data_IF_806932475155
#
_entry.id   IF_806932475155
#
_cell.length_a   1.000
_cell.length_b   1.000
_cell.length_c   1.000
_cell.angle_alpha   90.00
_cell.angle_beta   90.00
_cell.angle_gamma   90.00
#
_symmetry.space_group_name_H-M   'P 1'
#
loop_
_entity.id
_entity.type
_entity.pdbx_description
1 polymer ?
#
# COMPACT_ATOMS: atom_id res chain seq x y z
N UNK A 1 5.24 26.77 11.01
CA UNK A 1 5.73 25.79 10.92
C UNK A 1 5.67 25.29 9.44
N UNK A 2 6.75 25.05 8.55
CA UNK A 2 7.40 24.82 7.63
C UNK A 2 6.45 23.59 6.88
N UNK A 3 5.80 23.79 5.90
CA UNK A 3 5.00 22.55 5.27
C UNK A 3 5.76 21.47 5.09
N UNK A 4 6.96 21.59 5.08
CA UNK A 4 8.16 20.00 5.18
C UNK A 4 8.24 19.44 6.06
N UNK A 5 8.05 20.29 7.27
CA UNK A 5 8.15 19.37 8.57
C UNK A 5 7.25 18.71 8.88
N UNK A 6 5.57 18.84 8.31
CA UNK A 6 4.71 18.23 8.95
C UNK A 6 4.62 17.68 7.97
N UNK A 7 4.97 17.12 6.70
CA UNK A 7 5.11 16.02 5.75
C UNK A 7 6.03 15.23 6.03
N UNK A 8 6.89 15.24 6.78
CA UNK A 8 8.42 14.47 7.12
C UNK A 8 7.46 14.15 8.20
N UNK A 9 7.13 14.51 9.04
CA UNK A 9 6.27 13.67 10.69
C UNK A 9 5.02 12.70 9.62
N UNK A 10 4.10 13.11 8.75
CA UNK A 10 3.43 11.80 8.52
C UNK A 10 4.14 11.01 7.83
N UNK A 11 5.56 11.36 7.11
CA UNK A 11 5.95 10.31 6.40
C UNK A 11 6.86 9.23 7.75
N UNK A 12 7.33 9.64 8.61
CA UNK A 12 7.52 8.92 9.65
C UNK A 12 7.01 8.13 10.16
N UNK A 13 5.41 9.11 10.62
CA UNK A 13 4.29 7.63 11.46
C UNK A 13 3.89 6.67 10.38
N UNK A 14 4.18 7.04 9.16
CA UNK A 14 3.79 6.00 8.11
C UNK A 14 4.70 4.44 8.32
N UNK A 15 6.32 5.14 8.01
CA UNK A 15 7.03 4.28 7.94
C UNK A 15 7.52 3.17 9.60
N UNK A 16 7.13 3.92 10.66
CA UNK A 16 7.36 3.48 11.84
C UNK A 16 5.97 2.38 12.37
N UNK A 17 4.86 2.92 12.04
CA UNK A 17 3.54 1.79 11.91
C UNK A 17 3.91 0.10 10.99
N UNK A 18 4.50 0.65 9.93
CA UNK A 18 4.92 -0.12 9.06
C UNK A 18 5.85 -0.96 9.35
N UNK A 19 6.90 -0.96 10.01
CA UNK A 19 8.06 -1.41 10.41
C UNK A 19 7.48 -2.30 12.17
N UNK A 20 6.75 -1.86 12.82
CA UNK A 20 6.26 -2.49 14.05
C UNK A 20 5.01 -3.58 13.72
N UNK A 21 4.30 -3.48 12.69
CA UNK A 21 3.04 -4.24 11.89
C UNK A 21 3.59 -5.58 11.27
N UNK A 22 4.86 -5.21 10.42
CA UNK A 22 6.14 -6.44 9.89
C UNK A 22 6.49 -7.10 10.85
N UNK A 23 6.96 -6.66 12.11
CA UNK A 23 7.50 -7.57 13.55
C UNK A 23 6.46 -8.33 14.07
N UNK A 24 5.37 -7.50 14.33
CA UNK A 24 4.23 -7.98 14.84
C UNK A 24 3.65 -9.58 14.45
N UNK A 25 3.38 -9.37 12.96
CA UNK A 25 2.71 -10.19 11.58
C UNK A 25 3.96 -11.19 11.55
N UNK A 26 4.95 -10.82 11.66
CA UNK A 26 5.91 -12.10 11.26
C UNK A 26 5.92 -13.30 12.33
N UNK A 27 5.45 -12.96 13.25
CA UNK A 27 6.24 -13.46 14.74
C UNK A 27 4.84 -13.83 14.98
N UNK A 28 3.72 -13.16 15.42
CA UNK A 28 2.72 -13.77 16.11
C UNK A 28 0.76 -14.13 14.87
N UNK A 29 1.25 -13.16 14.09
CA UNK A 29 -0.20 -13.45 13.30
C UNK A 29 -0.31 -14.69 12.20
N UNK A 30 -0.98 -15.89 12.66
CA UNK A 30 -0.74 -17.12 12.11
C UNK A 30 -1.96 -17.03 11.37
N UNK A 31 -2.59 -15.85 10.24
CA UNK A 31 -3.13 -16.17 9.16
C UNK A 31 -2.94 -16.75 8.06
N UNK A 32 -3.39 -17.05 6.88
CA UNK A 32 -3.08 -17.57 5.77
C UNK A 32 -2.41 -16.53 4.79
N UNK A 33 -1.08 -16.45 3.94
CA UNK A 33 -0.89 -15.48 3.09
C UNK A 33 -1.73 -14.86 2.22
N UNK A 34 -2.01 -15.70 1.76
CA UNK A 34 -3.20 -15.10 0.66
C UNK A 34 -4.48 -14.15 1.51
N UNK A 35 -4.88 -14.64 2.48
CA UNK A 35 -5.99 -13.88 3.44
C UNK A 35 -5.22 -12.99 3.75
N UNK A 36 -3.89 -12.45 4.48
CA UNK A 36 -2.86 -11.02 4.54
C UNK A 36 -3.15 -10.29 3.53
N UNK A 37 -2.57 -10.87 2.26
CA UNK A 37 -2.63 -9.89 1.24
C UNK A 37 -4.12 -9.18 0.85
N UNK A 38 -5.14 -10.02 0.98
CA UNK A 38 -6.61 -9.78 0.51
C UNK A 38 -7.23 -8.58 1.28
N UNK A 39 -6.74 -9.08 2.60
CA UNK A 39 -6.60 -7.67 3.93
C UNK A 39 -6.39 -6.53 3.55
N UNK A 40 -4.95 -6.48 3.33
CA UNK A 40 -4.22 -5.38 2.90
C UNK A 40 -4.57 -4.70 1.86
N UNK A 41 -5.10 -5.33 0.51
CA UNK A 41 -5.94 -4.59 -0.81
C UNK A 41 -7.22 -4.13 -0.52
N UNK A 42 -8.20 -4.80 0.94
CA UNK A 42 -8.99 -4.09 1.43
C UNK A 42 -8.53 -2.56 2.25
N UNK A 43 -8.19 -2.87 2.83
CA UNK A 43 -7.92 -1.69 3.86
C UNK A 43 -7.15 -0.77 2.77
N UNK A 44 -6.29 -0.93 2.12
CA UNK A 44 -5.84 0.03 1.14
C UNK A 44 -7.11 0.73 0.59
N UNK A 45 -7.98 0.32 -0.07
CA UNK A 45 -9.21 0.58 -0.62
C UNK A 45 -9.73 1.69 0.22
N UNK A 46 -9.94 1.23 1.22
CA UNK A 46 -10.64 2.06 2.45
C UNK A 46 -9.70 3.56 2.95
N UNK A 47 -8.51 3.34 2.93
CA UNK A 47 -7.82 4.37 3.25
C UNK A 47 -8.23 5.20 2.46
N UNK A 48 -7.87 4.84 0.86
CA UNK A 48 -7.69 5.77 0.21
C UNK A 48 -8.46 6.38 -0.27
N UNK A 49 -9.75 6.01 0.23
CA UNK A 49 -11.46 6.78 0.06
C UNK A 49 -11.33 7.84 1.17
N UNK A 50 -10.55 7.26 2.53
CA UNK A 50 -10.96 7.93 3.75
C UNK A 50 -9.61 9.48 3.44
N UNK A 51 -8.46 9.43 2.52
CA UNK A 51 -7.64 10.09 2.26
C UNK A 51 -8.07 11.39 0.93
N UNK A 52 -9.20 10.49 0.22
CA UNK A 52 -9.49 11.56 -0.34
C UNK A 52 -10.29 12.72 0.26
N UNK A 53 -10.78 12.72 1.30
CA UNK A 53 -11.42 13.72 2.24
C UNK A 53 -11.25 14.36 3.02
N UNK A 54 -9.57 14.67 3.27
CA UNK A 54 -8.34 14.91 4.17
C UNK A 54 -8.20 16.45 3.44
N UNK A 55 -8.57 17.26 4.23
CA UNK A 55 -8.71 19.05 3.83
C UNK A 55 -7.50 19.43 4.58
N UNK A 56 -7.29 18.69 5.71
CA UNK A 56 -6.06 19.76 7.02
C UNK A 56 -4.95 17.98 6.78
N UNK A 57 -3.77 18.89 6.76
CA UNK A 57 -2.75 17.93 7.26
C UNK A 57 -2.69 17.33 8.35
N UNK A 58 -2.96 17.24 9.59
CA UNK A 58 -3.31 16.40 10.67
C UNK A 58 -4.16 15.60 10.60
N UNK A 59 -5.18 15.84 9.87
CA UNK A 59 -6.05 14.56 9.58
C UNK A 59 -5.41 13.75 8.66
N UNK A 60 -4.80 13.98 7.89
CA UNK A 60 -3.81 12.31 6.88
C UNK A 60 -2.44 11.93 8.26
N UNK A 61 -2.78 11.78 9.48
CA UNK A 61 -1.88 11.54 10.03
C UNK A 61 -2.49 9.84 10.01
N UNK A 62 -3.73 9.92 11.00
CA UNK A 62 -3.66 8.57 10.85
C UNK A 62 -4.01 7.53 10.06
N UNK A 63 -4.67 8.56 8.72
CA UNK A 63 -4.66 7.50 7.78
C UNK A 63 -3.16 6.99 6.95
N UNK A 64 -2.35 7.90 7.37
CA UNK A 64 -0.86 7.41 6.64
C UNK A 64 -0.10 6.59 7.30
N UNK A 65 -0.49 6.21 8.90
CA UNK A 65 -0.63 5.12 10.03
C UNK A 65 -0.89 4.21 9.28
N UNK A 66 -2.41 4.27 8.74
CA UNK A 66 -2.95 2.70 8.40
C UNK A 66 -2.42 2.73 6.53
N UNK A 67 -1.93 3.41 5.94
CA UNK A 67 -1.02 2.99 4.89
C UNK A 67 0.11 2.46 5.15
N UNK A 68 0.72 2.80 5.69
CA UNK A 68 1.72 1.90 6.78
C UNK A 68 1.46 0.35 7.23
N UNK A 69 0.03 0.62 7.99
CA UNK A 69 -0.28 -0.93 8.24
C UNK A 69 -0.65 -1.94 6.91
N UNK A 70 -1.50 -1.18 5.95
CA UNK A 70 -1.77 -2.16 4.94
C UNK A 70 -0.46 -2.15 4.34
N UNK A 71 0.79 -1.34 3.92
CA UNK A 71 1.81 -1.97 3.11
C UNK A 71 2.39 -3.16 3.88
N UNK A 72 1.84 -3.31 5.47
CA UNK A 72 3.35 -4.09 6.10
C UNK A 72 1.83 -5.70 5.73
N UNK A 73 0.79 -5.25 5.38
CA UNK A 73 0.12 -6.82 5.03
C UNK A 73 0.25 -7.15 3.97
N UNK A 74 0.50 -6.45 3.10
CA UNK A 74 0.73 -6.68 1.04
C UNK A 74 1.66 -7.28 0.64
N UNK A 75 3.08 -6.60 1.63
CA UNK A 75 4.13 -6.67 1.16
C UNK A 75 4.61 -8.35 2.21
N UNK A 76 4.58 -8.96 3.21
CA UNK A 76 4.13 -10.06 3.80
C UNK A 76 3.51 -10.78 3.39
N UNK A 77 2.42 -10.48 3.01
CA UNK A 77 1.23 -11.36 2.61
C UNK A 77 1.49 -11.80 1.38
N UNK A 78 1.90 -10.86 0.15
CA UNK A 78 2.50 -11.36 -0.94
C UNK A 78 3.43 -11.75 -1.09
N UNK A 79 4.74 -11.47 -0.85
CA UNK A 79 6.01 -12.26 -0.92
C UNK A 79 6.12 -13.41 -0.22
N UNK A 80 5.08 -13.78 0.92
CA UNK A 80 5.78 -15.24 1.39
C UNK A 80 4.61 -16.12 0.49
N UNK A 81 3.08 -15.42 0.30
CA UNK A 81 2.64 -16.40 -1.18
C UNK A 81 3.38 -16.49 -2.08
N UNK A 82 3.61 -16.19 -2.62
CA UNK A 82 4.86 -16.17 -3.79
C UNK A 82 5.70 -17.34 -3.30
N UNK A 83 6.45 -17.23 -2.26
CA UNK A 83 7.42 -18.41 -1.40
C UNK A 83 6.93 -19.61 -1.44
N UNK A 84 5.49 -19.46 -1.35
CA UNK A 84 4.93 -20.97 -0.56
C UNK A 84 5.19 -22.01 -2.10
N UNK A 85 5.30 -21.78 -3.59
CA UNK A 85 5.45 -22.97 -4.71
C UNK A 85 6.34 -22.16 -5.33
N UNK A 86 7.44 -21.47 -4.92
CA UNK A 86 8.30 -20.78 -5.53
C UNK A 86 9.70 -21.17 -5.24
N UNK A 87 10.78 -21.15 -5.35
CA UNK A 87 12.49 -21.21 -4.79
C UNK A 87 12.41 -19.43 -4.49
N UNK A 88 12.60 -19.05 -3.09
CA UNK A 88 12.77 -18.12 -2.17
C UNK A 88 13.41 -16.63 -3.01
N UNK A 89 14.56 -17.32 -3.61
CA UNK A 89 15.35 -16.25 -4.60
C UNK A 89 14.34 -15.75 -5.07
N UNK A 90 13.67 -16.53 -6.17
CA UNK A 90 13.14 -16.17 -7.53
C UNK A 90 11.69 -15.80 -7.11
N UNK A 91 10.94 -16.09 -6.11
CA UNK A 91 9.95 -14.93 -5.70
C UNK A 91 10.60 -13.91 -5.08
N UNK A 92 11.50 -13.29 -4.28
CA UNK A 92 11.54 -12.48 -3.79
C UNK A 92 12.44 -11.54 -5.17
N UNK A 93 12.80 -11.75 -5.65
CA UNK A 93 13.40 -11.52 -7.25
C UNK A 93 12.40 -10.64 -7.80
N UNK A 94 11.45 -11.40 -8.27
CA UNK A 94 9.92 -10.94 -8.91
C UNK A 94 9.28 -10.08 -7.62
N UNK A 95 9.28 -10.67 -6.72
CA UNK A 95 8.63 -9.17 -6.09
C UNK A 95 9.08 -7.79 -5.91
N UNK A 96 10.34 -7.71 -5.91
CA UNK A 96 11.30 -6.88 -5.48
C UNK A 96 10.79 -5.98 -7.21
N UNK A 97 11.28 -6.95 -8.12
CA UNK A 97 11.30 -6.43 -9.42
C UNK A 97 9.84 -5.72 -9.97
N UNK A 98 8.42 -6.38 -9.43
CA UNK A 98 7.27 -5.45 -9.51
C UNK A 98 7.24 -4.30 -8.36
N UNK A 99 7.90 -4.09 -7.58
CA UNK A 99 7.67 -3.01 -7.09
C UNK A 99 8.21 -1.81 -7.65
N UNK A 100 9.98 -2.22 -7.86
CA UNK A 100 10.25 -1.50 -8.25
C UNK A 100 9.97 -0.92 -9.84
N UNK A 101 9.26 -1.54 -10.64
CA UNK A 101 9.01 -1.29 -11.54
C UNK A 101 7.58 0.06 -11.27
N UNK A 102 7.02 -0.58 -10.33
CA UNK A 102 5.91 -0.07 -10.12
C UNK A 102 5.96 1.56 -9.36
N UNK A 103 7.38 1.76 -8.82
CA UNK A 103 7.85 3.17 -7.89
C UNK A 103 8.40 3.65 -9.23
N UNK A 104 8.31 3.38 -9.94
CA UNK A 104 8.66 4.22 -11.70
C UNK A 104 7.44 4.69 -11.89
N UNK A 105 6.82 3.61 -12.36
CA UNK A 105 5.66 3.71 -13.43
C UNK A 105 5.07 4.83 -12.22
N UNK A 106 4.22 4.96 -11.53
CA UNK A 106 3.49 5.24 -10.42
C UNK A 106 3.33 6.67 -10.55
N UNK A 107 4.88 7.18 -10.28
CA UNK A 107 4.63 8.61 -10.28
C UNK A 107 4.62 9.04 -11.63
N UNK A 108 5.25 8.70 -12.88
CA UNK A 108 5.02 9.30 -13.73
C UNK A 108 3.55 9.39 -14.30
N UNK A 109 2.78 8.21 -14.10
CA UNK A 109 1.17 8.15 -14.33
C UNK A 109 0.53 9.41 -13.95
N UNK A 110 0.74 9.54 -12.05
CA UNK A 110 0.13 10.19 -11.38
C UNK A 110 0.49 11.18 -11.64
N UNK A 111 1.84 11.88 -11.93
CA UNK A 111 2.55 13.35 -12.34
C UNK A 111 1.68 14.04 -13.92
N UNK A 112 1.27 13.05 -14.60
CA UNK A 112 1.05 13.18 -15.90
C UNK A 112 -0.30 13.87 -15.44
N UNK A 113 -1.20 12.95 -14.80
CA UNK A 113 -2.74 12.74 -14.61
C UNK A 113 -2.10 14.22 -13.79
N UNK A 114 -1.84 14.52 -12.24
CA UNK A 114 -2.23 15.66 -12.28
C UNK A 114 -2.00 17.17 -12.95
N UNK A 115 -0.89 16.77 -14.00
CA UNK A 115 -0.61 18.29 -14.66
C UNK A 115 -1.73 18.65 -15.54
N UNK A 116 -2.58 17.31 -16.21
CA UNK A 116 -3.67 17.34 -17.12
C UNK A 116 -5.03 17.88 -16.66
N UNK A 117 -5.15 17.41 -15.42
CA UNK A 117 -6.79 17.66 -14.81
C UNK A 117 -6.59 18.16 -13.51
N UNK A 118 -6.02 17.37 -12.57
CA UNK A 118 -5.84 18.03 -10.97
C UNK A 118 -5.24 16.91 -10.09
N UNK A 119 -5.02 17.18 -8.53
CA UNK A 119 -4.65 16.40 -7.96
C UNK A 119 -5.45 15.42 -7.18
N UNK A 120 -7.07 15.82 -7.57
CA UNK A 120 -7.54 15.44 -6.86
C UNK A 120 -8.45 14.02 -8.13
N UNK A 121 -7.91 13.89 -9.28
CA UNK A 121 -8.42 13.35 -10.16
C UNK A 121 -7.13 12.02 -10.17
N UNK A 122 -5.93 12.08 -9.62
CA UNK A 122 -4.86 11.07 -9.08
C UNK A 122 -5.70 10.37 -8.20
N UNK A 123 -6.15 11.10 -7.07
CA UNK A 123 -7.17 10.06 -6.19
C UNK A 123 -8.37 9.27 -6.46
N UNK A 124 -8.50 9.13 -7.74
CA UNK A 124 -9.81 8.93 -8.09
C UNK A 124 -9.61 8.01 -9.01
N UNK A 125 -8.34 8.02 -9.87
CA UNK A 125 -7.39 7.07 -10.42
C UNK A 125 -7.29 6.03 -9.74
N UNK A 126 -6.49 6.10 -8.68
CA UNK A 126 -6.04 5.52 -7.71
C UNK A 126 -6.69 4.60 -6.94
N UNK A 127 -8.29 5.11 -6.55
CA UNK A 127 -9.04 4.28 -5.59
C UNK A 127 -9.01 3.70 -7.05
N UNK A 128 -9.85 3.98 -8.28
CA UNK A 128 -10.28 2.77 -9.51
C UNK A 128 -9.17 1.50 -9.57
N UNK A 129 -8.24 1.72 -9.93
CA UNK A 129 -6.93 0.90 -9.55
C UNK A 129 -7.05 -0.02 -8.47
N UNK A 130 -6.92 0.04 -7.60
CA UNK A 130 -7.29 -0.43 -6.11
C UNK A 130 -8.57 -1.56 -6.24
N UNK A 131 -9.63 -0.83 -6.50
CA UNK A 131 -10.89 -1.64 -6.74
C UNK A 131 -10.70 -2.53 -8.03
N UNK A 132 -10.30 -2.23 -8.98
CA UNK A 132 -9.98 -3.26 -9.87
C UNK A 132 -8.88 -4.53 -9.70
N UNK A 133 -7.93 -4.04 -8.77
CA UNK A 133 -6.87 -5.17 -8.17
C UNK A 133 -7.38 -5.80 -6.88
N UNK A 134 -8.42 -5.14 -5.86
CA UNK A 134 -9.42 -6.19 -5.32
C UNK A 134 -10.39 -6.76 -5.75
N UNK A 135 -10.88 -6.60 -6.69
CA UNK A 135 -11.84 -7.88 -7.69
C UNK A 135 -10.82 -8.86 -8.17
N UNK A 136 -9.82 -8.47 -8.67
CA UNK A 136 -9.04 -9.86 -9.21
C UNK A 136 -8.51 -10.48 -7.83
N UNK A 137 -8.00 -9.93 -6.73
CA UNK A 137 -7.36 -10.70 -5.64
C UNK A 137 -8.24 -11.93 -5.11
N UNK A 138 -9.74 -11.38 -5.48
CA UNK A 138 -11.28 -12.29 -4.81
C UNK A 138 -10.85 -13.11 -5.45
N UNK A 139 -11.00 -13.22 -6.73
CA UNK A 139 -10.30 -15.09 -7.73
C UNK A 139 -9.57 -15.39 -7.58
N UNK A 140 -8.45 -15.32 -7.37
CA UNK A 140 -7.28 -16.02 -6.46
C UNK A 140 -7.92 -16.79 -5.66
N UNK A 141 -7.50 -17.88 -6.09
CA UNK A 141 -8.17 -19.13 -4.77
C UNK A 141 -7.19 -19.68 -3.81
N UNK A 142 -7.14 -20.28 -2.83
CA UNK A 142 -6.14 -20.96 -2.22
C UNK A 142 -5.70 -22.06 -2.69
#
# INVERSE_FOLDING_TARGET
MCIRDSISIVYVANTLTAFILMNIMASKIQLSNITKFKIGIGCTTFVFIGLSFVTEWWMAMPFMSLVGATWAFLFIGGNFHLMENNPRSTSTGIFSSTLSISTVIGPVIAGTIAFMFDYVAVMYFAITIIICAFIVSLKIKK
#
